data_IF_637923124872
#
_entry.id   IF_637923124872
#
_cell.length_a   1.000
_cell.length_b   1.000
_cell.length_c   1.000
_cell.angle_alpha   90.00
_cell.angle_beta   90.00
_cell.angle_gamma   90.00
#
_symmetry.space_group_name_H-M   'P 1'
#
loop_
_entity.id
_entity.type
_entity.pdbx_description
1 polymer ?
#
# COMPACT_ATOMS: atom_id res chain seq x y z
N UNK A 1 12.24 -4.11 12.67
CA UNK A 1 11.93 -3.21 11.74
C UNK A 1 10.21 -3.63 11.44
N UNK A 2 9.12 -3.09 11.60
CA UNK A 2 7.76 -3.41 10.89
C UNK A 2 7.90 -2.60 9.47
N UNK A 3 6.99 -3.15 8.89
CA UNK A 3 6.42 -2.55 7.31
C UNK A 3 5.45 -3.15 6.59
N UNK A 4 4.45 -2.40 5.97
CA UNK A 4 3.36 -2.77 5.17
C UNK A 4 3.82 -3.07 3.41
N UNK A 5 3.50 -3.69 2.61
CA UNK A 5 3.18 -4.14 1.43
C UNK A 5 2.11 -3.45 0.49
N UNK A 6 2.33 -2.62 -0.33
CA UNK A 6 1.02 -2.21 -1.03
C UNK A 6 0.70 -3.04 -2.24
N UNK A 7 1.40 -4.60 -1.70
CA UNK A 7 0.64 -5.79 -2.29
C UNK A 7 -0.21 -5.79 -4.24
N UNK A 8 0.15 -4.66 -4.74
CA UNK A 8 -0.29 -4.14 -6.72
C UNK A 8 -1.86 -4.70 -6.78
N UNK A 9 -1.91 -6.23 -7.14
CA UNK A 9 -3.09 -6.79 -7.77
C UNK A 9 -3.82 -7.34 -6.41
N UNK A 10 -3.28 -7.60 -5.55
CA UNK A 10 -4.34 -7.65 -4.10
C UNK A 10 -5.19 -6.62 -3.20
N UNK A 11 -4.18 -5.35 -3.55
CA UNK A 11 -4.78 -4.14 -3.02
C UNK A 11 -6.01 -3.82 -3.69
N UNK A 12 -5.20 -3.99 -5.33
CA UNK A 12 -6.60 -3.57 -6.54
C UNK A 12 -7.24 -3.97 -6.26
N UNK A 13 -7.68 -5.80 -6.47
CA UNK A 13 -8.74 -6.22 -6.54
C UNK A 13 -9.95 -6.01 -5.16
N UNK A 14 -8.97 -5.24 -3.81
CA UNK A 14 -10.08 -5.30 -2.84
C UNK A 14 -10.13 -3.59 -2.45
N UNK A 15 -10.02 -2.67 -3.69
CA UNK A 15 -10.46 -1.59 -4.05
C UNK A 15 -11.31 -1.90 -4.87
N UNK A 16 -11.09 -2.19 -6.10
CA UNK A 16 -12.50 -2.26 -7.05
C UNK A 16 -13.62 -2.97 -6.24
N UNK A 17 -13.38 -3.81 -5.44
CA UNK A 17 -14.39 -4.77 -4.19
C UNK A 17 -15.21 -3.62 -3.59
N UNK A 18 -14.31 -2.31 -3.05
CA UNK A 18 -14.95 -1.41 -2.22
C UNK A 18 -15.95 -0.61 -3.42
N UNK A 19 -15.45 0.07 -4.32
CA UNK A 19 -15.96 0.94 -5.18
C UNK A 19 -17.14 0.70 -5.98
N UNK A 20 -17.07 -0.77 -6.20
CA UNK A 20 -18.00 -1.70 -6.63
C UNK A 20 -19.55 -1.14 -5.70
N UNK A 21 -19.01 -1.45 -4.69
CA UNK A 21 -20.04 -1.81 -3.22
C UNK A 21 -20.92 0.02 -3.11
N UNK A 22 -19.79 1.13 -3.40
CA UNK A 22 -20.09 2.13 -3.73
C UNK A 22 -21.28 2.34 -5.14
N UNK A 23 -21.33 1.82 -5.77
CA UNK A 23 -22.05 1.61 -7.28
C UNK A 23 -20.94 2.30 -8.39
N UNK A 24 -19.56 2.36 -8.35
CA UNK A 24 -18.30 3.19 -9.11
C UNK A 24 -17.74 1.78 -9.63
N UNK A 25 -17.74 1.99 -11.23
CA UNK A 25 -17.05 1.21 -11.62
C UNK A 25 -15.70 1.78 -12.00
N UNK A 26 -14.69 0.34 -11.99
CA UNK A 26 -13.38 0.65 -12.24
C UNK A 26 -12.97 1.51 -14.18
N UNK A 27 -13.96 1.12 -14.69
CA UNK A 27 -13.85 1.47 -15.92
C UNK A 27 -14.20 2.63 -16.40
N UNK A 28 -14.88 3.15 -15.45
CA UNK A 28 -15.48 4.87 -15.41
C UNK A 28 -14.30 5.96 -14.52
N UNK A 29 -13.71 4.82 -13.91
CA UNK A 29 -12.03 6.25 -13.38
C UNK A 29 -10.98 6.35 -14.74
N UNK A 30 -10.35 7.16 -14.33
CA UNK A 30 -9.02 7.28 -15.02
C UNK A 30 -8.26 6.53 -14.16
N UNK A 31 -6.76 6.56 -14.75
CA UNK A 31 -5.43 5.82 -13.75
C UNK A 31 -5.31 6.89 -12.41
N UNK A 32 -5.20 7.95 -12.75
CA UNK A 32 -5.33 8.77 -11.26
C UNK A 32 -6.15 9.12 -10.78
N UNK A 33 -7.64 9.10 -10.99
CA UNK A 33 -8.87 8.59 -9.95
C UNK A 33 -8.11 7.39 -9.37
N UNK A 34 -8.01 6.33 -10.10
CA UNK A 34 -7.71 4.70 -9.44
C UNK A 34 -6.67 4.86 -8.24
N UNK A 35 -5.47 5.74 -8.58
CA UNK A 35 -4.36 5.62 -7.69
C UNK A 35 -4.92 6.59 -6.75
N UNK A 36 -5.52 7.12 -6.95
CA UNK A 36 -6.07 8.05 -5.45
C UNK A 36 -6.79 6.56 -4.08
N UNK A 37 -7.64 6.12 -4.85
CA UNK A 37 -8.68 5.20 -4.21
C UNK A 37 -7.55 3.95 -3.98
N UNK A 38 -6.78 3.80 -4.22
CA UNK A 38 -5.96 2.65 -3.78
C UNK A 38 -4.53 3.06 -2.62
N UNK A 39 -4.32 4.11 -3.08
CA UNK A 39 -3.33 5.41 -1.85
C UNK A 39 -4.38 5.33 -0.47
N UNK A 40 -5.34 5.91 -1.02
CA UNK A 40 -6.22 6.25 0.58
C UNK A 40 -6.91 4.61 1.17
N UNK A 41 -7.01 3.60 0.63
CA UNK A 41 -6.90 2.10 0.80
C UNK A 41 -6.04 1.70 1.67
N UNK A 42 -4.52 1.72 0.99
CA UNK A 42 -3.32 1.86 1.75
C UNK A 42 -3.25 2.49 3.14
N UNK A 43 -3.19 3.65 2.92
CA UNK A 43 -3.29 4.61 4.34
C UNK A 43 -4.46 4.67 5.60
N UNK A 44 -5.38 3.88 4.99
CA UNK A 44 -6.48 3.73 6.40
C UNK A 44 -5.78 1.78 6.75
N UNK A 45 -6.11 0.70 5.68
CA UNK A 45 -5.56 -0.29 6.06
C UNK A 45 -4.05 -0.34 6.58
N UNK A 46 -3.03 0.46 6.18
CA UNK A 46 -1.53 -0.17 6.67
C UNK A 46 -2.06 0.70 7.76
N UNK A 47 -2.35 1.58 8.42
CA UNK A 47 -2.56 1.97 9.83
C UNK A 47 -3.29 1.55 11.20
N UNK A 48 -4.51 0.83 10.29
CA UNK A 48 -5.25 -0.46 10.86
C UNK A 48 -4.16 -1.63 11.43
N UNK A 49 -3.43 -1.88 10.77
CA UNK A 49 -2.53 -3.59 10.33
C UNK A 49 -1.19 -2.83 11.56
N UNK A 50 -0.96 -1.86 11.17
CA UNK A 50 0.46 -1.26 12.77
C UNK A 50 -0.11 -1.09 14.04
N UNK A 51 -1.50 -0.52 13.91
CA UNK A 51 -2.32 -0.34 15.05
C UNK A 51 -2.48 -1.65 15.84
N UNK A 52 -2.91 -2.41 15.09
CA UNK A 52 -3.43 -4.43 15.74
C UNK A 52 -1.89 -4.80 16.54
N UNK A 53 -0.99 -4.86 15.70
CA UNK A 53 0.49 -5.17 15.57
C UNK A 53 0.70 -4.63 16.99
N UNK A 54 0.18 -2.96 17.74
CA UNK A 54 1.22 -2.65 18.53
C UNK A 54 -0.20 -3.24 19.54
N UNK A 55 -1.45 -3.03 19.41
CA UNK A 55 -2.19 -3.60 20.64
C UNK A 55 -2.05 -5.13 20.70
N UNK A 56 -1.21 -5.81 20.15
CA UNK A 56 -0.56 -7.35 20.42
C UNK A 56 0.46 -7.44 20.93
N UNK A 57 1.11 -6.38 21.45
CA UNK A 57 2.31 -6.15 22.16
C UNK A 57 3.80 -6.04 21.42
N UNK A 58 3.85 -6.01 20.13
CA UNK A 58 4.86 -6.60 19.48
C UNK A 58 5.81 -5.44 19.33
N UNK A 59 7.04 -5.55 20.38
CA UNK A 59 8.15 -4.80 20.32
C UNK A 59 9.21 -4.48 19.43
N UNK A 60 8.63 -4.14 18.03
CA UNK A 60 9.02 -3.44 16.84
C UNK A 60 9.90 -2.40 16.74
N UNK A 61 10.72 -2.00 16.33
CA UNK A 61 10.88 -0.57 16.19
C UNK A 61 10.07 0.12 15.41
N UNK A 62 9.49 1.21 15.87
CA UNK A 62 8.06 1.57 15.21
C UNK A 62 8.86 2.78 14.55
N UNK A 63 9.57 3.47 14.76
CA UNK A 63 10.59 4.58 14.16
C UNK A 63 10.80 4.64 12.69
N UNK A 64 11.15 3.23 12.57
CA UNK A 64 11.89 2.95 11.02
C UNK A 64 10.93 1.99 10.22
N UNK A 65 9.48 2.57 10.43
CA UNK A 65 8.50 1.98 9.85
C UNK A 65 8.38 2.10 8.16
N UNK A 66 8.80 1.02 7.48
CA UNK A 66 8.67 0.99 5.97
C UNK A 66 7.62 0.58 5.11
N UNK A 67 7.39 0.86 3.81
CA UNK A 67 6.17 0.92 2.97
C UNK A 67 7.05 0.55 1.64
N UNK A 68 6.48 -0.54 1.03
CA UNK A 68 7.11 -0.93 -0.41
C UNK A 68 7.20 -0.44 -1.67
N UNK A 69 6.23 0.64 -1.17
CA UNK A 69 5.91 2.27 -2.54
C UNK A 69 6.82 3.32 -1.85
N UNK A 70 7.46 3.55 -0.36
CA UNK A 70 7.93 4.50 -0.16
C UNK A 70 8.98 5.12 -0.99
N UNK A 71 9.50 6.45 -1.06
CA UNK A 71 11.20 6.72 -1.88
C UNK A 71 11.48 5.76 -1.95
N UNK A 72 12.30 5.53 -0.67
CA UNK A 72 14.01 4.65 -0.05
C UNK A 72 13.46 3.78 -1.16
N UNK A 73 12.42 2.43 -0.73
CA UNK A 73 12.67 1.05 -1.32
C UNK A 73 12.44 1.45 -2.80
N UNK A 74 11.59 2.30 -3.82
CA UNK A 74 11.38 2.74 -4.78
C UNK A 74 12.63 3.18 -5.49
N UNK A 75 13.26 3.71 -4.94
CA UNK A 75 14.97 4.01 -5.38
C UNK A 75 15.13 2.85 -5.19
N UNK A 76 15.31 1.85 -4.56
CA UNK A 76 16.36 0.79 -4.26
C UNK A 76 15.82 -0.45 -5.00
N UNK A 77 14.66 -0.38 -5.90
CA UNK A 77 14.34 -1.64 -6.66
C UNK A 77 14.62 -0.94 -7.94
N UNK A 78 14.79 0.38 -8.58
CA UNK A 78 14.75 1.18 -9.78
C UNK A 78 16.29 1.02 -9.96
N UNK A 79 16.99 1.36 -8.46
CA UNK A 79 18.45 0.95 -9.03
C UNK A 79 19.23 -0.86 -8.88
N UNK A 80 18.38 -1.35 -8.13
CA UNK A 80 18.85 -3.25 -8.64
C UNK A 80 18.43 -3.46 -9.59
N UNK A 81 16.84 -2.83 -10.60
CA UNK A 81 16.80 -2.97 -11.93
C UNK A 81 18.15 -2.60 -13.07
N UNK A 82 18.25 -1.60 -12.76
CA UNK A 82 19.43 -1.21 -13.54
C UNK A 82 20.72 -1.62 -13.31
N UNK A 83 20.91 -2.22 -12.15
CA UNK A 83 22.43 -3.20 -12.00
C UNK A 83 22.03 -4.27 -12.57
N UNK A 84 21.04 -4.90 -12.85
CA UNK A 84 20.27 -6.31 -13.25
C UNK A 84 20.31 -5.94 -15.03
N UNK A 85 20.51 -4.92 -15.78
CA UNK A 85 19.67 -4.71 -17.13
C UNK A 85 21.20 -4.77 -18.04
#
# INVERSE_FOLDING_TARGET
>A
VPGTDHASIATEAKVVNKLAGQGIKKTDLSRDEFLKHAWAWTEEHGGIILKQLRKLGASCDWDRTAFTMDEERSESVIKVFVDLY
#
